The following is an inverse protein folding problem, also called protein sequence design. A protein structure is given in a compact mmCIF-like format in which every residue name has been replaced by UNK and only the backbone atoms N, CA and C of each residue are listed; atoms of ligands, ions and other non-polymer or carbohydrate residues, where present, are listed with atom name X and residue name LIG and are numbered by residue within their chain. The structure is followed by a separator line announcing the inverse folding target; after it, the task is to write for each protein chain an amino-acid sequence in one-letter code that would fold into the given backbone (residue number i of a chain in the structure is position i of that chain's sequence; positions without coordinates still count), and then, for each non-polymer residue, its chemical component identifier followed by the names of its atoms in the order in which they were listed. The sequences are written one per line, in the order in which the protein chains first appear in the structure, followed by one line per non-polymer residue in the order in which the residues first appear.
data_IF_156933255617
#
_entry.id   IF_156933255617
#
_cell.length_a   1.000
_cell.length_b   1.000
_cell.length_c   1.000
_cell.angle_alpha   90.00
_cell.angle_beta   90.00
_cell.angle_gamma   90.00
#
_symmetry.space_group_name_H-M   'P 1'
#
loop_
_entity.id
_entity.type
_entity.pdbx_description
1 polymer ?
#
# COMPACT_ATOMS: atom_id res chain seq x y z
N UNK A 1 16.48 -15.71 -9.08
CA UNK A 1 15.60 -15.14 -10.00
C UNK A 1 16.61 -14.14 -11.36
N UNK A 2 16.18 -14.62 -12.55
CA UNK A 2 16.70 -14.32 -13.66
C UNK A 2 16.61 -13.09 -13.44
N UNK A 3 17.25 -11.55 -13.99
CA UNK A 3 17.24 -10.62 -14.52
C UNK A 3 16.49 -10.47 -15.59
N UNK A 4 15.60 -10.00 -15.40
CA UNK A 4 14.46 -9.42 -17.03
C UNK A 4 15.10 -8.26 -17.31
N UNK A 5 15.92 -8.44 -18.64
CA UNK A 5 15.83 -7.39 -19.25
C UNK A 5 15.26 -5.73 -18.53
N UNK A 6 15.72 -5.21 -18.43
CA UNK A 6 14.62 -3.71 -18.06
C UNK A 6 14.37 -2.98 -19.03
N UNK A 7 13.22 -2.53 -19.86
CA UNK A 7 13.02 -1.78 -21.01
C UNK A 7 13.54 0.15 -20.70
N UNK A 8 13.25 0.21 -20.04
CA UNK A 8 14.01 1.69 -18.88
C UNK A 8 14.06 1.68 -17.78
N UNK A 9 15.37 2.23 -17.80
CA UNK A 9 16.13 2.48 -15.94
C UNK A 9 15.98 4.04 -16.11
N UNK A 10 15.42 4.06 -14.32
CA UNK A 10 15.36 5.36 -13.40
C UNK A 10 17.02 5.43 -13.12
N UNK A 11 17.43 6.60 -12.67
CA UNK A 11 18.32 6.93 -12.02
C UNK A 11 18.87 8.50 -11.83
N UNK A 12 18.72 8.72 -10.53
CA UNK A 12 18.67 10.33 -10.32
C UNK A 12 20.44 10.63 -10.45
N UNK A 13 21.47 9.27 -10.62
CA UNK A 13 22.94 10.10 -11.65
C UNK A 13 22.67 10.87 -12.75
N UNK A 14 21.53 10.12 -13.36
CA UNK A 14 21.87 10.86 -15.08
C UNK A 14 22.66 9.04 -15.85
N UNK A 15 22.72 7.90 -15.21
CA UNK A 15 23.27 7.06 -15.89
C UNK A 15 22.04 6.19 -16.68
N UNK A 16 20.99 6.63 -16.22
CA UNK A 16 19.46 5.95 -16.86
C UNK A 16 18.96 6.62 -18.04
N UNK A 17 17.49 6.11 -18.50
CA UNK A 17 17.36 7.03 -19.32
C UNK A 17 16.12 7.78 -18.58
N UNK A 18 15.75 7.84 -17.66
CA UNK A 18 14.78 8.80 -16.85
C UNK A 18 15.53 9.51 -15.42
N UNK A 19 15.02 10.29 -14.84
CA UNK A 19 15.57 11.21 -13.82
C UNK A 19 14.36 10.53 -12.47
N UNK A 20 13.27 10.71 -13.03
CA UNK A 20 12.35 10.10 -12.20
C UNK A 20 11.38 8.93 -12.60
N UNK A 21 10.75 7.94 -11.61
CA UNK A 21 9.79 7.07 -11.95
C UNK A 21 8.94 7.69 -12.72
N UNK A 22 8.38 8.92 -12.15
CA UNK A 22 7.14 9.95 -12.85
C UNK A 22 7.14 9.62 -14.23
N UNK A 23 8.49 10.05 -14.72
CA UNK A 23 8.96 10.27 -16.29
C UNK A 23 8.86 8.67 -16.66
N UNK A 24 9.20 7.67 -16.17
CA UNK A 24 9.11 6.40 -16.52
C UNK A 24 7.73 5.80 -16.91
N UNK A 25 7.18 5.91 -16.07
CA UNK A 25 5.66 5.40 -16.11
C UNK A 25 5.29 6.02 -16.75
N UNK A 26 5.03 7.62 -17.46
CA UNK A 26 4.23 8.16 -18.49
C UNK A 26 4.57 7.98 -19.61
N UNK A 27 5.97 7.63 -19.78
CA UNK A 27 6.88 7.10 -21.49
C UNK A 27 6.24 5.64 -21.71
N UNK A 28 6.02 4.79 -20.62
CA UNK A 28 5.30 3.39 -20.42
C UNK A 28 4.37 3.21 -21.71
N UNK A 29 4.43 2.24 -22.50
CA UNK A 29 3.16 2.16 -23.54
C UNK A 29 1.88 2.25 -22.89
N UNK A 30 1.03 2.35 -23.63
CA UNK A 30 -0.58 2.35 -22.55
C UNK A 30 -1.07 1.00 -23.50
N UNK A 31 -2.31 0.54 -22.77
CA UNK A 31 -2.75 -1.15 -23.38
C UNK A 31 -1.88 -1.87 -23.83
N UNK A 32 -0.59 -1.84 -23.16
CA UNK A 32 0.24 -2.96 -23.37
C UNK A 32 -0.31 -4.54 -23.08
N UNK A 33 -0.04 -5.58 -24.22
CA UNK A 33 -0.41 -6.49 -23.78
C UNK A 33 0.75 -7.49 -23.24
N UNK A 34 2.33 -6.53 -23.77
CA UNK A 34 3.23 -7.13 -23.28
C UNK A 34 3.88 -6.42 -21.99
N UNK A 35 4.76 -7.54 -21.26
CA UNK A 35 5.40 -6.69 -19.85
C UNK A 35 6.19 -5.97 -20.02
N UNK A 36 6.22 -4.78 -19.86
CA UNK A 36 7.29 -3.10 -19.35
C UNK A 36 7.91 -3.50 -18.49
N UNK A 37 8.87 -3.44 -18.10
CA UNK A 37 10.04 -3.33 -16.93
C UNK A 37 10.56 -1.96 -16.78
N UNK A 38 10.29 -1.55 -15.58
CA UNK A 38 10.93 -0.05 -15.24
C UNK A 38 11.92 -0.58 -14.31
N UNK A 39 13.49 -0.26 -14.12
CA UNK A 39 14.25 -0.76 -13.34
C UNK A 39 14.89 0.92 -12.52
N UNK A 40 14.46 0.77 -11.35
CA UNK A 40 14.97 2.29 -10.36
C UNK A 40 16.11 1.56 -9.70
N UNK A 41 17.53 2.83 -10.14
CA UNK A 41 18.61 2.20 -9.47
C UNK A 41 18.51 2.76 -7.94
N UNK A 42 19.20 2.54 -6.94
CA UNK A 42 19.12 2.69 -5.91
C UNK A 42 19.38 4.45 -5.94
N UNK A 43 18.78 5.10 -4.70
CA UNK A 43 18.34 6.23 -4.42
C UNK A 43 16.88 6.29 -3.82
N UNK A 44 16.78 7.87 -3.57
CA UNK A 44 15.93 8.51 -2.48
C UNK A 44 15.16 9.28 -3.90
N UNK A 45 13.44 8.53 -4.16
CA UNK A 45 13.09 9.60 -4.76
C UNK A 45 11.85 10.31 -4.10
N UNK A 46 11.67 11.64 -4.09
CA UNK A 46 10.84 12.26 -3.20
C UNK A 46 9.69 13.07 -4.51
N UNK A 47 8.85 11.86 -4.43
CA UNK A 47 7.96 11.49 -6.00
C UNK A 47 6.51 11.19 -5.39
N UNK A 48 5.49 11.54 -5.97
CA UNK A 48 4.06 11.05 -6.25
C UNK A 48 3.73 10.53 -7.69
N UNK A 49 4.07 8.91 -7.26
CA UNK A 49 3.61 8.21 -8.78
C UNK A 49 2.15 7.43 -8.94
N UNK A 50 1.81 7.96 -9.45
CA UNK A 50 0.02 7.30 -10.01
C UNK A 50 0.52 6.20 -11.36
N UNK A 51 0.27 5.00 -11.09
CA UNK A 51 -0.30 4.19 -12.56
C UNK A 51 -1.57 4.41 -13.32
N UNK A 52 -1.72 5.20 -14.27
CA UNK A 52 -2.92 5.30 -14.78
C UNK A 52 -3.45 3.71 -15.43
N UNK A 53 -5.32 3.65 -15.35
CA UNK A 53 -5.36 3.09 -15.89
C UNK A 53 -5.02 2.17 -17.21
N UNK A 54 -4.66 2.98 -17.85
CA UNK A 54 -3.92 2.54 -19.47
C UNK A 54 -2.51 1.74 -19.36
N UNK A 55 -2.08 2.33 -17.74
CA UNK A 55 -0.59 1.81 -17.93
C UNK A 55 -0.50 -0.23 -17.84
N UNK A 56 -1.33 -0.69 -18.45
CA UNK A 56 -1.28 -2.33 -18.70
C UNK A 56 0.45 -2.90 -18.42
N UNK A 57 0.39 -4.08 -17.49
CA UNK A 57 1.47 -4.67 -17.57
C UNK A 57 2.63 -4.24 -17.76
N UNK A 58 2.53 -3.54 -16.22
CA UNK A 58 4.10 -2.73 -16.03
C UNK A 58 4.42 -3.67 -14.80
N UNK A 59 5.66 -3.36 -15.16
CA UNK A 59 6.52 -3.96 -13.88
C UNK A 59 7.67 -2.98 -12.79
N UNK A 60 7.69 -2.95 -12.40
CA UNK A 60 9.28 -1.91 -11.43
C UNK A 60 9.73 -2.82 -10.46
N UNK A 61 10.97 -2.80 -10.43
CA UNK A 61 12.08 -3.25 -9.97
C UNK A 61 12.70 -2.12 -9.09
N UNK A 62 13.27 -2.77 -8.10
CA UNK A 62 14.29 -1.97 -7.41
C UNK A 62 15.60 -2.24 -7.34
N UNK A 63 16.86 -1.58 -7.17
CA UNK A 63 18.17 -2.21 -6.62
C UNK A 63 17.89 -2.98 -5.66
N UNK A 64 17.18 -2.61 -4.30
CA UNK A 64 17.03 -3.04 -3.48
C UNK A 64 15.97 -2.62 -2.59
N UNK A 65 15.41 -2.89 -1.59
CA UNK A 65 14.50 -2.57 -0.56
C UNK A 65 14.79 -1.67 0.41
N UNK A 66 15.81 -1.77 0.78
CA UNK A 66 16.66 -0.82 1.47
C UNK A 66 17.59 0.79 0.78
N UNK A 67 17.53 0.19 -0.57
CA UNK A 67 18.60 0.82 -1.19
C UNK A 67 17.85 2.05 -2.37
N UNK A 68 16.33 1.56 -2.79
CA UNK A 68 15.64 1.72 -3.63
C UNK A 68 14.34 2.63 -2.66
N UNK A 69 13.82 4.19 -2.69
CA UNK A 69 13.16 4.21 -1.59
C UNK A 69 12.55 5.59 -2.39
N UNK A 70 10.95 5.36 -2.53
CA UNK A 70 9.75 5.87 -2.91
C UNK A 70 9.35 6.15 -1.82
N UNK A 71 9.27 8.02 -1.58
CA UNK A 71 8.69 8.83 -0.33
C UNK A 71 8.16 10.26 -1.12
N UNK A 72 7.27 10.11 -0.41
CA UNK A 72 6.62 11.54 -0.65
C UNK A 72 5.83 12.21 0.68
N UNK A 73 5.72 13.29 1.39
CA UNK A 73 4.96 13.73 2.27
C UNK A 73 3.51 14.20 1.94
N UNK A 74 2.30 14.02 2.31
CA UNK A 74 0.96 14.27 1.67
C UNK A 74 0.38 15.02 3.06
N UNK A 75 0.40 16.41 3.57
CA UNK A 75 0.00 16.91 4.71
C UNK A 75 -1.44 16.93 4.48
N UNK A 76 -2.11 16.30 3.85
CA UNK A 76 -3.95 16.52 3.70
C UNK A 76 -4.50 15.62 3.57
N UNK A 77 -5.24 14.87 4.09
CA UNK A 77 -6.46 13.92 3.77
C UNK A 77 -6.14 12.92 3.29
N UNK A 78 -5.84 11.58 4.06
CA UNK A 78 -5.86 10.11 3.80
C UNK A 78 -4.56 10.04 3.32
N UNK A 79 -3.93 8.85 4.44
CA UNK A 79 -2.18 8.63 3.66
C UNK A 79 -2.77 7.47 2.72
N UNK A 80 -2.54 7.47 1.81
CA UNK A 80 -2.54 6.81 0.43
C UNK A 80 -1.28 6.65 -0.64
N UNK A 81 -0.39 5.95 0.48
CA UNK A 81 0.79 6.18 -0.31
C UNK A 81 1.32 4.99 -1.11
N UNK A 82 0.39 4.03 -1.47
CA UNK A 82 0.11 3.34 -2.56
C UNK A 82 -1.09 3.22 -2.83
N UNK A 83 -1.33 4.24 -4.34
CA UNK A 83 -3.45 4.07 -4.53
C UNK A 83 -2.66 3.47 -6.38
N UNK A 84 -3.25 2.44 -6.06
CA UNK A 84 -3.48 1.76 -7.86
C UNK A 84 -5.17 1.81 -8.11
N UNK A 85 -4.97 2.62 -8.92
CA UNK A 85 -6.77 2.95 -9.38
C UNK A 85 -6.35 2.31 -10.72
N UNK A 86 -6.82 0.90 -10.65
CA UNK A 86 -6.88 0.73 -11.97
C UNK A 86 -8.95 0.50 -11.94
N UNK A 87 -9.53 0.76 -13.16
CA UNK A 87 -10.29 0.73 -13.65
C UNK A 87 -11.04 -0.21 -14.74
N UNK A 88 -11.48 -0.68 -15.46
CA UNK A 88 -11.92 -1.28 -15.79
C UNK A 88 -10.56 -2.17 -16.84
N UNK A 89 -10.51 -3.66 -16.62
CA UNK A 89 -11.09 -4.87 -17.16
C UNK A 89 -10.81 -6.25 -16.37
N UNK A 90 -11.74 -7.12 -16.96
CA UNK A 90 -12.19 -8.22 -15.90
C UNK A 90 -11.04 -9.21 -15.49
N UNK A 91 -9.94 -8.93 -15.22
CA UNK A 91 -8.76 -9.80 -15.36
C UNK A 91 -7.53 -9.13 -14.41
N UNK A 92 -7.10 -7.40 -14.22
CA UNK A 92 -5.79 -7.03 -13.64
C UNK A 92 -5.36 -7.27 -12.27
N UNK A 93 -5.05 -8.13 -11.65
CA UNK A 93 -4.08 -8.52 -10.20
C UNK A 93 -3.08 -7.64 -10.37
N UNK A 94 -2.90 -6.81 -8.81
CA UNK A 94 -1.96 -6.26 -8.83
C UNK A 94 -1.31 -7.37 -8.12
N UNK A 95 0.64 -7.03 -8.41
CA UNK A 95 1.51 -8.22 -7.36
C UNK A 95 2.91 -7.21 -6.56
N UNK A 96 2.84 -7.29 -5.70
CA UNK A 96 3.64 -6.40 -5.00
C UNK A 96 4.68 -7.42 -3.81
N UNK A 97 5.54 -7.54 -4.77
CA UNK A 97 7.05 -8.70 -3.74
C UNK A 97 8.22 -7.94 -3.39
N UNK A 98 8.64 -8.78 -1.91
CA UNK A 98 9.77 -7.55 -1.30
C UNK A 98 9.62 -6.25 -1.14
N UNK A 99 7.94 -5.42 -0.73
CA UNK A 99 8.42 -4.08 -1.19
C UNK A 99 8.33 -3.73 0.51
N UNK A 100 8.46 -3.01 1.10
CA UNK A 100 8.46 -2.04 2.45
C UNK A 100 7.16 -1.16 2.46
N UNK A 101 6.67 -0.79 2.99
CA UNK A 101 5.39 0.21 3.10
C UNK A 101 5.42 0.69 4.48
N UNK A 102 5.88 2.17 4.50
CA UNK A 102 6.14 2.32 6.12
C UNK A 102 5.18 3.53 6.07
N UNK A 103 4.06 4.14 6.88
CA UNK A 103 3.58 5.25 7.55
C UNK A 103 2.97 5.59 8.89
N UNK A 104 2.33 5.65 9.03
CA UNK A 104 1.47 6.09 10.55
C UNK A 104 0.12 5.60 10.42
N UNK A 105 -1.23 6.33 9.89
CA UNK A 105 -2.32 5.74 9.79
C UNK A 105 -2.54 5.75 8.26
N UNK A 106 -3.84 4.67 7.99
CA UNK A 106 -4.03 4.39 6.35
C UNK A 106 -2.62 4.21 5.80
N UNK A 107 -1.61 3.52 5.64
CA UNK A 107 -0.83 3.07 5.29
C UNK A 107 -0.71 2.75 3.93
N UNK A 108 -1.73 1.35 3.82
CA UNK A 108 -1.77 0.79 2.63
C UNK A 108 -3.34 0.74 2.27
N UNK A 109 -3.83 1.27 1.10
CA UNK A 109 -4.71 1.70 0.94
C UNK A 109 -5.17 0.76 -0.29
N UNK A 110 -5.49 -0.98 0.03
CA UNK A 110 -6.25 -1.54 -1.11
C UNK A 110 -7.48 -1.30 -1.82
N UNK A 111 -7.46 -0.40 -2.48
CA UNK A 111 -8.76 0.13 -2.71
C UNK A 111 -9.89 -0.72 -3.26
N UNK A 112 -9.65 -1.48 -4.45
CA UNK A 112 -10.00 -2.56 -5.03
C UNK A 112 -9.61 -3.19 -5.93
N UNK A 113 -10.20 -4.56 -6.56
CA UNK A 113 -10.15 -5.81 -7.55
C UNK A 113 -8.74 -6.44 -6.78
N UNK A 114 -8.03 -7.12 -7.32
CA UNK A 114 -7.69 -8.38 -6.94
C UNK A 114 -5.88 -8.06 -7.13
N UNK A 115 -5.35 -8.40 -5.17
CA UNK A 115 -3.81 -7.73 -5.04
C UNK A 115 -3.56 -8.71 -4.45
N UNK A 116 -2.30 -9.12 -4.83
CA UNK A 116 -1.21 -9.73 -3.78
C UNK A 116 0.14 -9.41 -3.37
N UNK A 117 0.28 -9.89 -2.43
CA UNK A 117 1.73 -8.95 -1.48
C UNK A 117 2.41 -9.95 -1.19
N UNK A 118 3.59 -10.56 -1.29
CA UNK A 118 4.61 -11.58 -1.26
C UNK A 118 5.47 -11.21 -0.43
N UNK A 119 5.83 -11.63 0.45
CA UNK A 119 7.27 -11.45 1.35
C UNK A 119 7.11 -9.90 1.46
N UNK A 120 6.96 -9.35 1.95
CA UNK A 120 6.46 -7.43 2.09
C UNK A 120 6.14 -7.43 3.48
N UNK A 121 6.80 -5.91 3.74
CA UNK A 121 6.72 -5.45 5.66
C UNK A 121 5.79 -4.63 5.33
N UNK A 122 5.14 -4.57 6.34
CA UNK A 122 4.42 -3.03 6.97
C UNK A 122 4.41 -2.70 7.65
N UNK A 123 4.33 -1.42 8.09
CA UNK A 123 4.83 -0.38 9.63
C UNK A 123 3.68 0.39 9.58
N UNK A 124 2.58 0.31 10.76
CA UNK A 124 1.61 1.34 10.51
C UNK A 124 0.98 1.81 11.94
N UNK A 125 -0.54 2.37 12.08
CA UNK A 125 -0.64 2.47 13.31
C UNK A 125 -1.94 2.06 13.44
N UNK A 126 -3.04 2.99 13.03
CA UNK A 126 -4.45 3.45 12.86
C UNK A 126 -4.80 2.42 11.31
N UNK A 127 -5.43 1.95 10.82
CA UNK A 127 -6.01 1.44 10.40
C UNK A 127 -5.34 1.57 8.48
N UNK A 128 -3.86 0.68 9.17
CA UNK A 128 -2.92 0.81 8.20
C UNK A 128 -3.05 -0.05 7.11
N UNK A 129 -4.18 -1.03 7.10
CA UNK A 129 -4.37 -1.99 5.90
C UNK A 129 -5.98 -1.45 5.62
N UNK A 130 -6.75 -0.66 4.91
CA UNK A 130 -7.56 -0.37 4.35
C UNK A 130 -8.43 -0.48 2.74
N UNK A 131 -9.58 -0.73 2.71
CA UNK A 131 -9.72 -0.40 1.61
C UNK A 131 -10.96 -1.83 1.35
N UNK A 132 -11.61 -1.96 0.17
CA UNK A 132 -12.21 -2.91 -0.58
C UNK A 132 -11.67 -3.91 -1.74
N UNK A 133 -10.00 -4.49 -1.82
CA UNK A 133 -9.80 -5.45 -2.73
C UNK A 133 -10.23 -6.57 -2.10
N UNK A 134 -9.98 -7.63 -3.17
CA UNK A 134 -9.63 -8.72 -2.75
C UNK A 134 -8.20 -9.04 -2.95
N UNK A 135 -7.82 -9.05 -1.20
CA UNK A 135 -6.31 -9.14 -1.68
C UNK A 135 -5.45 -9.74 -0.38
N UNK A 136 -4.57 -10.81 -0.86
CA UNK A 136 -4.33 -11.54 -0.46
C UNK A 136 -2.81 -11.38 -0.32
N UNK A 137 -2.53 -11.29 1.61
CA UNK A 137 -0.56 -10.87 1.82
C UNK A 137 -0.13 -12.86 2.15
N UNK A 138 0.74 -12.71 1.81
CA UNK A 138 1.10 -13.88 2.40
C UNK A 138 3.02 -14.15 2.47
N UNK A 139 3.18 -14.83 3.26
CA UNK A 139 4.17 -14.21 4.60
C UNK A 139 5.14 -12.71 4.30
N UNK A 140 3.96 -12.34 4.99
CA UNK A 140 3.36 -10.25 4.97
C UNK A 140 4.15 -10.19 7.04
N UNK A 141 5.22 -9.35 6.76
CA UNK A 141 5.70 -8.77 7.77
C UNK A 141 4.64 -7.48 8.71
N UNK A 142 3.98 -7.84 9.42
CA UNK A 142 3.22 -6.18 10.09
C UNK A 142 3.66 -6.01 10.77
N UNK A 143 3.94 -5.08 11.52
CA UNK A 143 4.40 -4.07 12.57
C UNK A 143 3.82 -3.10 13.06
N UNK A 144 3.07 -2.91 13.97
CA UNK A 144 2.15 -2.25 14.63
C UNK A 144 3.06 -1.40 15.41
N UNK A 145 3.12 0.52 15.34
CA UNK A 145 4.14 0.79 16.06
C UNK A 145 3.65 1.81 16.81
N UNK A 146 4.20 2.55 17.51
CA UNK A 146 3.91 3.84 18.76
C UNK A 146 2.80 4.70 17.75
N UNK A 147 1.33 5.09 18.07
CA UNK A 147 0.27 5.89 17.82
C UNK A 147 0.71 7.17 18.78
N UNK A 148 -0.30 7.94 18.55
CA UNK A 148 -0.41 9.43 18.59
C UNK A 148 -1.63 8.98 20.09
N UNK A 149 -0.95 9.92 20.98
CA UNK A 149 -1.22 10.10 22.01
C UNK A 149 -2.98 9.40 22.30
N UNK A 150 -3.61 8.54 23.03
CA UNK A 150 -5.11 8.54 22.83
C UNK A 150 -5.37 7.69 21.87
N UNK A 151 -4.78 7.35 20.92
CA UNK A 151 -5.37 6.74 19.91
C UNK A 151 -5.21 4.66 20.28
N UNK A 152 -5.20 4.13 19.77
CA UNK A 152 -5.08 2.33 19.43
C UNK A 152 -4.60 2.26 18.30
N UNK A 153 -3.78 1.41 18.07
CA UNK A 153 -3.69 0.05 16.71
C UNK A 153 -4.41 -0.53 16.29
N UNK A 154 -4.58 -0.12 14.93
CA UNK A 154 -6.00 -1.28 14.12
C UNK A 154 -5.09 -1.33 12.83
N UNK A 155 -5.03 -2.93 12.50
CA UNK A 155 -4.67 -3.40 11.97
C UNK A 155 -5.34 -3.70 10.61
N UNK A 156 -6.46 -3.80 10.16
CA UNK A 156 -7.35 -3.95 9.32
C UNK A 156 -8.52 -2.67 9.41
N UNK A 157 -9.05 -2.44 7.92
CA UNK A 157 -9.91 -1.77 8.11
C UNK A 157 -10.82 -2.04 6.85
N UNK A 158 -11.51 -3.36 6.75
CA UNK A 158 -11.96 -3.32 5.51
C UNK A 158 -13.24 -2.93 5.37
N UNK A 159 -13.39 -2.35 4.35
CA UNK A 159 -14.95 -1.62 3.63
C UNK A 159 -15.43 -2.66 2.79
N UNK A 160 -17.00 -2.99 2.85
CA UNK A 160 -17.67 -3.23 1.89
C UNK A 160 -18.90 -1.90 1.40
N UNK A 161 -18.17 -2.09 0.08
CA UNK A 161 -19.17 -0.72 -0.82
C UNK A 161 -19.56 -1.27 -1.37
N UNK A 162 -19.68 -2.65 -1.69
CA UNK A 162 -21.16 -3.25 -2.72
C UNK A 162 -21.33 -4.60 -2.01
N UNK A 163 -22.10 -5.10 -1.59
CA UNK A 163 -22.68 -6.38 -0.70
C UNK A 163 -22.70 -7.53 -1.79
N UNK A 164 -22.53 -7.45 -3.42
CA UNK A 164 -22.61 -8.52 -4.34
C UNK A 164 -21.21 -8.75 -4.91
N UNK A 165 -20.24 -7.73 -4.04
CA UNK A 165 -18.90 -7.92 -4.35
C UNK A 165 -18.00 -9.18 -3.69
N UNK A 166 -17.37 -10.16 -4.00
CA UNK A 166 -16.72 -11.20 -3.11
C UNK A 166 -15.46 -10.27 -2.77
N UNK A 167 -15.45 -9.38 -1.86
CA UNK A 167 -13.61 -8.76 -1.83
C UNK A 167 -13.69 -9.03 -0.05
N UNK A 168 -12.59 -8.93 0.14
CA UNK A 168 -12.28 -9.42 1.38
C UNK A 168 -10.37 -9.05 1.30
N UNK A 169 -10.42 -9.19 2.74
CA UNK A 169 -8.44 -9.05 3.22
C UNK A 169 -8.17 -11.17 3.75
N UNK A 170 -7.33 -11.85 2.93
CA UNK A 170 -6.52 -12.78 3.56
C UNK A 170 -5.17 -12.92 3.92
N UNK A 171 -5.05 -13.63 5.37
CA UNK A 171 -3.57 -13.02 5.81
C UNK A 171 -2.98 -14.50 6.23
N UNK A 172 -1.67 -14.87 5.10
CA UNK A 172 -1.54 -16.41 5.38
C UNK A 172 0.05 -16.50 5.63
N UNK A 173 0.04 -17.12 6.86
CA UNK A 173 1.85 -17.38 7.05
C UNK A 173 1.98 -15.72 7.62
N UNK A 174 1.29 -15.13 7.86
CA UNK A 174 2.21 -13.47 8.34
C UNK A 174 2.32 -13.57 9.16
N UNK A 175 3.45 -12.76 9.78
CA UNK A 175 3.86 -12.50 11.23
C UNK A 175 3.55 -11.20 11.51
N UNK A 176 2.51 -10.86 12.67
CA UNK A 176 1.88 -9.93 13.15
C UNK A 176 2.68 -9.50 14.67
N UNK A 177 3.81 -8.28 15.16
CA UNK A 177 5.13 -8.01 15.67
C UNK A 177 4.50 -6.57 16.09
N UNK A 178 5.32 -6.16 17.18
CA UNK A 178 5.21 -4.43 17.54
C UNK A 178 6.40 -4.34 17.56
N UNK A 179 6.42 -2.82 16.80
CA UNK A 179 7.71 -2.14 16.56
C UNK A 179 8.51 -1.80 18.26
N UNK A 180 10.33 -1.71 17.97
CA UNK A 180 10.88 -1.18 19.00
C UNK A 180 10.27 0.07 19.83
N UNK A 181 9.71 1.25 19.12
CA UNK A 181 9.10 2.27 20.04
C UNK A 181 8.03 2.04 20.04
N UNK A 182 6.72 1.13 20.11
CA UNK A 182 5.54 0.47 20.55
C UNK A 182 5.79 -0.02 22.46
N UNK A 183 6.93 -0.66 22.72
CA UNK A 183 7.29 -1.26 24.04
C UNK A 183 7.28 -0.38 25.31
N UNK A 184 7.13 0.78 25.23
CA UNK A 184 7.30 1.99 26.11
C UNK A 184 5.47 2.16 26.94
N UNK A 185 4.69 1.77 25.83
CA UNK A 185 3.55 1.99 26.07
C UNK A 185 2.36 0.82 25.37
N UNK A 186 3.09 -0.43 25.28
CA UNK A 186 2.08 -1.64 25.19
C UNK A 186 1.64 -2.10 26.02
N UNK A 187 1.42 -1.92 27.19
CA UNK A 187 0.65 -1.98 28.19
C UNK A 187 -0.81 -0.70 28.43
N UNK A 188 -0.30 0.22 27.83
CA UNK A 188 -1.71 0.43 27.82
C UNK A 188 -2.74 1.14 26.50
N UNK A 189 -1.57 0.98 25.33
CA UNK A 189 -1.99 1.21 23.93
C UNK A 189 -2.52 -0.15 23.57
N UNK A 190 -3.83 -0.60 22.98
CA UNK A 190 -4.32 -1.74 22.54
C UNK A 190 -3.99 -1.73 20.98
N UNK A 191 -3.99 -3.37 20.53
CA UNK A 191 -4.11 -3.13 19.03
C UNK A 191 -4.84 -4.47 18.59
N UNK A 192 -5.25 -3.75 17.59
CA UNK A 192 -6.67 -4.86 16.96
C UNK A 192 -6.32 -5.23 15.80
N UNK A 193 -6.80 -6.67 15.59
CA UNK A 193 -6.86 -7.33 13.88
C UNK A 193 -7.49 -6.61 13.24
N UNK A 194 -8.43 -5.59 13.55
CA UNK A 194 -9.57 -4.82 12.77
C UNK A 194 -10.42 -4.23 13.38
N UNK A 195 -10.92 -3.78 12.64
CA UNK A 195 -12.57 -3.22 13.01
C UNK A 195 -13.24 -3.01 11.44
N UNK A 196 -14.24 -2.83 11.77
CA UNK A 196 -15.43 -3.32 10.52
C UNK A 196 -15.14 -1.22 10.01
N UNK A 197 -15.42 -0.67 8.89
CA UNK A 197 -15.59 0.79 8.42
C UNK A 197 -16.51 0.31 7.76
N UNK A 198 -17.84 1.19 8.49
CA UNK A 198 -18.53 1.74 6.97
C UNK A 198 -18.22 2.99 6.29
N UNK A 199 -17.93 2.63 5.23
CA UNK A 199 -18.36 4.00 4.19
C UNK A 199 -19.20 4.03 4.30
N UNK A 200 -19.57 6.12 4.19
CA UNK A 200 -20.71 6.07 4.03
C UNK A 200 -20.73 6.48 3.01
N UNK A 201 -21.58 5.77 1.67
CA UNK A 201 -21.68 6.87 0.87
C UNK A 201 -22.88 7.48 1.46
N UNK A 202 -22.34 8.93 0.73
CA UNK A 202 -22.78 10.15 1.84
C UNK A 202 -22.93 10.18 3.28
N UNK A 203 -22.08 11.74 3.64
CA UNK A 203 -22.71 12.11 4.86
C UNK A 203 -23.95 12.00 5.80
N UNK A 204 -23.69 11.34 6.65
CA UNK A 204 -24.74 10.70 7.90
C UNK A 204 -23.98 11.19 9.11
N UNK A 205 -24.26 12.15 9.86
CA UNK A 205 -23.54 12.69 11.20
C UNK A 205 -23.28 11.61 12.25
N UNK A 206 -21.97 11.32 12.95
CA UNK A 206 -22.41 10.32 14.26
C UNK A 206 -23.21 10.28 14.98
N UNK A 207 -24.15 9.27 15.01
CA UNK A 207 -24.63 8.46 16.40
C UNK A 207 -24.72 8.96 18.00
N UNK A 208 -25.43 10.08 18.83
CA UNK A 208 -24.66 10.53 19.75
C UNK A 208 -23.84 9.32 20.68
N UNK A 209 -22.99 9.57 21.54
CA UNK A 209 -22.71 9.13 22.70
C UNK A 209 -23.56 8.53 23.69
N UNK A 210 -23.85 7.36 24.28
CA UNK A 210 -25.00 7.29 24.66
C UNK A 210 -23.51 7.05 25.97
N UNK A 211 -23.90 8.23 26.82
CA UNK A 211 -23.39 7.67 28.51
C UNK A 211 -24.58 7.09 29.57
N UNK A 212 -24.10 6.65 30.44
CA UNK A 212 -25.03 5.86 31.43
C UNK A 212 -24.85 4.57 31.26
N UNK A 213 -24.61 3.26 32.06
CA UNK A 213 -23.67 3.75 33.72
C UNK A 213 -22.71 2.76 33.50
#
# INVERSE_FOLDING_TARGET
MELTTADVIVSQDGSGHFKTLKEAVAAAPNNSITRYVIYVKRGTYNEFVEIGKTKTSLTIVGDSLQETILTGNMNHDRCRNIQLVNSRLSSDGAVFYRCHIDAYQDTLYAHKYQQFYMECQITGTVDFICGDATAVFQNFQIEARRPLVGQSNVITAQSLNDTSEVTGFSFQRCNITASLDFTPVKATVKTFLGRITLLPSFSISPPPLFHGF
#
